data_IF_966015531021
#
_entry.id   IF_966015531021
#
_cell.length_a   1.000
_cell.length_b   1.000
_cell.length_c   1.000
_cell.angle_alpha   90.00
_cell.angle_beta   90.00
_cell.angle_gamma   90.00
#
_symmetry.space_group_name_H-M   'P 1'
#
loop_
_entity.id
_entity.type
_entity.pdbx_description
1 polymer ?
#
# COMPACT_ATOMS: atom_id res chain seq x y z
N UNK A 1 5.13 3.45 5.89
CA UNK A 1 4.65 3.83 6.79
C UNK A 1 3.65 4.47 6.94
N UNK A 2 3.00 4.43 8.68
CA UNK A 2 1.64 5.06 8.69
C UNK A 2 1.71 6.57 9.08
N UNK A 3 2.89 6.92 8.64
CA UNK A 3 2.49 8.42 8.34
C UNK A 3 2.77 9.06 7.27
N UNK A 4 2.42 8.05 6.19
CA UNK A 4 1.91 8.12 4.38
C UNK A 4 0.95 8.89 4.34
N UNK A 5 -0.08 8.37 4.63
CA UNK A 5 -1.42 8.52 4.43
C UNK A 5 -2.04 9.12 6.33
N UNK A 6 -2.92 10.58 5.32
CA UNK A 6 -3.60 11.69 6.50
C UNK A 6 -4.66 12.15 6.44
N UNK A 7 -5.38 12.48 7.21
CA UNK A 7 -6.57 13.03 7.26
C UNK A 7 -6.63 14.66 8.13
N UNK A 8 -7.54 15.10 7.55
CA UNK A 8 -8.53 16.33 8.33
C UNK A 8 -9.14 15.76 9.62
N UNK A 9 -9.42 15.74 11.02
CA UNK A 9 -9.54 15.47 11.87
C UNK A 9 -9.78 16.34 13.09
N UNK A 10 -10.53 16.99 14.16
CA UNK A 10 -10.33 17.38 14.93
C UNK A 10 -9.92 16.65 16.29
N UNK A 11 -8.65 17.40 16.09
CA UNK A 11 -7.68 15.60 17.00
C UNK A 11 -7.70 16.33 18.81
N UNK A 12 -8.21 17.44 18.57
CA UNK A 12 -8.08 18.13 20.32
C UNK A 12 -9.54 18.48 20.93
N UNK A 13 -10.55 18.60 20.04
CA UNK A 13 -11.66 19.19 20.11
C UNK A 13 -12.11 20.40 20.08
N UNK A 14 -11.49 21.54 19.74
CA UNK A 14 -11.88 23.09 19.54
C UNK A 14 -12.31 23.08 18.80
N UNK A 15 -12.46 22.43 17.44
CA UNK A 15 -13.70 22.79 16.15
C UNK A 15 -12.94 22.98 15.20
N UNK A 16 -11.78 22.85 15.30
CA UNK A 16 -10.56 22.90 14.09
C UNK A 16 -9.98 21.40 13.32
N UNK A 17 -10.42 21.53 12.46
CA UNK A 17 -9.73 19.82 11.99
C UNK A 17 -8.38 20.33 11.51
N UNK A 18 -7.39 19.55 12.08
CA UNK A 18 -6.06 19.46 12.18
C UNK A 18 -6.13 18.42 11.16
N UNK A 19 -4.93 18.68 10.48
CA UNK A 19 -4.33 16.94 9.68
C UNK A 19 -3.38 16.22 10.65
N UNK A 20 -4.04 14.92 10.55
CA UNK A 20 -3.28 14.06 11.56
C UNK A 20 -2.44 13.00 10.59
N UNK A 21 -2.13 11.82 11.18
CA UNK A 21 -1.39 10.84 10.85
C UNK A 21 -2.25 9.43 11.79
N UNK A 22 -1.95 8.21 11.48
CA UNK A 22 -2.55 7.01 12.03
C UNK A 22 -2.43 7.59 13.94
N UNK A 23 -3.57 7.33 14.43
CA UNK A 23 -3.49 8.13 16.08
C UNK A 23 -3.32 8.81 16.65
N UNK A 24 -4.15 9.97 15.58
CA UNK A 24 -3.66 11.52 15.68
C UNK A 24 -2.49 12.24 15.84
N UNK A 25 -1.27 11.66 15.56
CA UNK A 25 0.08 12.21 15.03
C UNK A 25 -0.12 13.41 14.09
N UNK A 26 0.86 14.12 14.45
CA UNK A 26 0.62 15.90 13.85
C UNK A 26 1.89 15.89 12.82
N UNK A 27 1.52 16.40 11.54
CA UNK A 27 2.66 17.28 10.63
C UNK A 27 3.81 17.70 11.92
N UNK A 28 4.82 18.34 11.81
CA UNK A 28 5.83 19.44 12.48
C UNK A 28 6.09 19.23 13.70
N UNK A 29 5.03 18.57 14.19
CA UNK A 29 5.03 17.94 15.73
C UNK A 29 5.64 16.57 16.18
N UNK A 30 4.65 15.67 15.56
CA UNK A 30 5.22 14.23 15.40
C UNK A 30 6.80 13.56 14.55
N UNK A 31 6.25 14.26 13.43
CA UNK A 31 6.55 13.96 12.04
C UNK A 31 7.37 15.27 11.41
N UNK A 32 8.42 15.54 11.61
CA UNK A 32 9.05 16.31 11.77
C UNK A 32 9.38 16.22 9.38
N UNK A 33 9.17 17.40 8.67
CA UNK A 33 9.00 16.96 6.81
C UNK A 33 9.68 18.34 6.64
N UNK A 34 10.72 18.11 5.41
CA UNK A 34 11.49 19.17 4.91
C UNK A 34 10.71 19.98 4.21
N UNK A 35 9.33 19.59 4.05
CA UNK A 35 8.16 20.61 3.34
C UNK A 35 7.08 21.49 4.41
N UNK A 36 7.29 22.43 4.53
CA UNK A 36 5.69 23.31 4.88
C UNK A 36 4.49 23.08 3.65
N UNK A 37 3.20 22.28 4.11
CA UNK A 37 2.54 22.35 3.58
C UNK A 37 1.50 23.64 3.92
N UNK A 38 1.94 25.24 3.06
CA UNK A 38 0.95 26.10 3.40
C UNK A 38 -0.64 25.87 2.66
N UNK A 39 -1.40 26.69 3.21
CA UNK A 39 -2.77 26.48 3.18
C UNK A 39 -2.99 26.98 1.37
N UNK A 40 -3.55 26.26 1.04
CA UNK A 40 -3.36 26.82 -0.73
C UNK A 40 -2.65 25.80 -2.03
N UNK A 41 -1.45 24.69 -1.19
CA UNK A 41 -0.88 23.29 -1.70
C UNK A 41 0.03 23.77 -2.56
N UNK A 42 0.78 24.80 -2.19
CA UNK A 42 1.90 24.95 -2.73
C UNK A 42 3.35 24.51 -1.91
N UNK A 43 4.30 23.58 -2.95
CA UNK A 43 5.32 22.94 -2.26
C UNK A 43 6.65 24.26 -1.94
N UNK A 44 6.98 24.34 -1.09
CA UNK A 44 7.70 24.97 -0.81
C UNK A 44 9.08 24.28 0.38
N UNK A 45 10.36 24.14 -0.38
CA UNK A 45 11.02 23.53 0.31
C UNK A 45 12.33 24.19 0.69
N UNK A 46 12.28 25.33 0.80
CA UNK A 46 12.80 25.84 1.81
C UNK A 46 13.11 26.19 3.08
N UNK A 47 11.95 26.37 3.54
CA UNK A 47 11.17 27.18 4.78
C UNK A 47 11.69 26.54 5.93
N UNK A 48 11.76 25.03 5.97
CA UNK A 48 12.00 24.34 7.80
C UNK A 48 13.55 24.68 8.13
N UNK A 49 14.77 24.89 7.18
CA UNK A 49 15.54 24.71 7.57
C UNK A 49 16.33 23.30 7.98
N UNK A 50 15.54 21.90 7.73
CA UNK A 50 15.87 20.74 7.71
C UNK A 50 16.47 20.43 6.70
N UNK A 51 17.43 19.31 6.62
CA UNK A 51 18.31 18.54 5.82
C UNK A 51 17.34 16.77 5.39
N UNK A 52 16.26 16.70 6.38
CA UNK A 52 15.80 15.46 6.26
C UNK A 52 14.69 15.45 7.03
N UNK A 53 13.48 14.38 6.58
CA UNK A 53 12.17 14.14 7.25
C UNK A 53 12.52 13.03 8.15
N UNK A 54 12.02 13.54 9.31
CA UNK A 54 12.17 12.41 11.01
C UNK A 54 11.27 12.49 11.44
N UNK A 55 10.63 11.03 11.14
CA UNK A 55 9.25 10.73 12.17
C UNK A 55 9.47 10.44 13.41
N UNK A 56 8.94 11.29 14.55
CA UNK A 56 9.41 10.76 16.21
C UNK A 56 8.33 9.98 16.23
N UNK A 57 7.18 9.57 15.97
CA UNK A 57 6.41 8.48 15.99
C UNK A 57 6.12 8.11 14.89
N UNK A 58 5.62 6.76 14.62
CA UNK A 58 5.20 5.93 13.95
C UNK A 58 6.00 5.70 12.53
N UNK A 59 7.20 5.51 12.87
CA UNK A 59 8.47 5.78 12.12
C UNK A 59 8.76 3.72 11.77
N UNK A 60 9.44 3.82 10.51
CA UNK A 60 9.05 2.28 10.56
C UNK A 60 10.36 1.35 11.20
N UNK A 61 11.29 1.93 12.22
CA UNK A 61 12.18 1.48 12.99
C UNK A 61 11.04 0.58 14.14
N UNK A 62 9.68 0.94 13.96
CA UNK A 62 9.01 -0.23 15.14
C UNK A 62 8.64 -0.99 14.68
N UNK A 63 8.36 -1.57 13.17
CA UNK A 63 7.79 -2.61 12.36
C UNK A 63 9.22 -3.46 12.33
N UNK A 64 10.27 -2.64 12.33
CA UNK A 64 11.49 -2.92 12.09
C UNK A 64 11.69 -4.26 13.24
N UNK A 65 11.45 -3.25 14.44
CA UNK A 65 12.11 -4.11 15.91
C UNK A 65 10.62 -5.45 16.36
N UNK A 66 10.02 -5.43 15.63
CA UNK A 66 8.78 -6.29 16.02
C UNK A 66 9.07 -7.61 14.79
N UNK A 67 9.82 -7.07 13.46
CA UNK A 67 9.44 -7.99 12.44
C UNK A 67 8.17 -8.23 11.83
N UNK A 68 8.66 -8.42 10.21
CA UNK A 68 7.51 -8.65 9.52
C UNK A 68 7.57 -10.35 9.23
N UNK A 69 6.89 -11.20 10.04
CA UNK A 69 6.29 -12.49 9.35
C UNK A 69 5.06 -13.07 9.45
N UNK A 70 4.49 -14.13 8.69
CA UNK A 70 3.59 -14.42 8.34
C UNK A 70 3.08 -15.22 7.72
N UNK A 71 1.62 -15.73 7.34
CA UNK A 71 1.25 -16.51 6.42
C UNK A 71 1.21 -15.26 5.11
N UNK A 72 1.38 -15.66 3.78
CA UNK A 72 1.68 -14.78 2.55
C UNK A 72 0.73 -15.79 1.70
N UNK A 73 -0.79 -14.67 1.30
CA UNK A 73 -1.11 -15.42 0.35
C UNK A 73 -1.25 -14.50 -1.07
N UNK A 74 -1.11 -15.32 -1.57
CA UNK A 74 -1.16 -14.78 -3.01
C UNK A 74 -2.67 -14.59 -3.88
N UNK A 75 -2.78 -13.45 -4.71
CA UNK A 75 -3.83 -13.28 -5.43
C UNK A 75 -3.22 -12.74 -6.90
N UNK A 76 -3.66 -13.69 -7.46
CA UNK A 76 -3.22 -13.23 -9.13
C UNK A 76 -3.75 -12.87 -10.14
N UNK A 77 -4.21 -11.74 -10.15
CA UNK A 77 -4.70 -10.81 -10.81
C UNK A 77 -4.20 -11.04 -12.40
N UNK A 78 -3.35 -10.72 -12.55
CA UNK A 78 -2.39 -11.43 -13.67
C UNK A 78 -3.03 -12.54 -14.69
N UNK A 79 -3.24 -13.61 -13.61
CA UNK A 79 -3.70 -14.88 -14.27
C UNK A 79 -4.96 -14.95 -14.86
N UNK A 80 -5.75 -14.24 -14.11
CA UNK A 80 -7.48 -14.01 -14.44
C UNK A 80 -7.47 -12.69 -15.83
N UNK A 81 -6.69 -11.62 -15.41
CA UNK A 81 -7.01 -10.30 -16.45
C UNK A 81 -6.01 -10.23 -17.05
N UNK A 82 -4.98 -10.84 -17.51
CA UNK A 82 -3.63 -10.37 -18.22
C UNK A 82 -3.12 -8.86 -17.43
N UNK A 83 -2.18 -8.24 -19.18
CA UNK A 83 -1.55 -7.30 -18.40
C UNK A 83 -1.95 -6.23 -19.11
N UNK A 84 -3.12 -5.95 -19.48
CA UNK A 84 -3.75 -4.88 -19.89
C UNK A 84 -4.35 -4.13 -18.70
N UNK A 85 -4.71 -2.59 -18.76
CA UNK A 85 -4.83 -1.61 -17.62
C UNK A 85 -6.57 -2.34 -17.39
N UNK A 86 -6.72 -2.67 -15.96
CA UNK A 86 -8.20 -2.79 -15.56
C UNK A 86 -7.83 -2.96 -14.09
N UNK A 87 -9.29 -1.85 -13.61
CA UNK A 87 -9.74 -1.50 -12.54
C UNK A 87 -10.61 -2.81 -12.20
N UNK A 88 -9.93 -3.20 -10.68
CA UNK A 88 -10.57 -4.49 -10.27
C UNK A 88 -11.56 -3.77 -8.81
N UNK A 89 -12.91 -4.00 -8.87
CA UNK A 89 -13.87 -3.53 -8.18
C UNK A 89 -13.72 -5.25 -7.11
N UNK A 90 -14.74 -5.42 -5.78
CA UNK A 90 -14.81 -5.81 -4.96
C UNK A 90 -15.50 -7.39 -5.67
N UNK A 91 -16.06 -6.91 -6.79
CA UNK A 91 -17.22 -8.38 -7.27
C UNK A 91 -15.55 -9.34 -7.95
N UNK A 92 -14.40 -8.85 -8.46
CA UNK A 92 -13.76 -9.19 -9.40
C UNK A 92 -12.69 -9.78 -8.60
N UNK A 93 -12.61 -9.25 -7.44
CA UNK A 93 -11.78 -9.77 -6.53
C UNK A 93 -12.19 -11.29 -5.97
N UNK A 94 -13.56 -10.78 -5.48
CA UNK A 94 -13.99 -12.20 -4.94
C UNK A 94 -14.18 -13.45 -5.92
N UNK A 95 -14.38 -12.84 -7.60
CA UNK A 95 -14.47 -13.95 -8.60
C UNK A 95 -13.15 -14.44 -8.70
N UNK A 96 -11.78 -13.73 -8.55
CA UNK A 96 -10.51 -14.50 -8.38
C UNK A 96 -10.17 -15.49 -6.98
N UNK A 97 -10.96 -14.99 -5.91
CA UNK A 97 -10.49 -15.88 -4.70
C UNK A 97 -11.58 -16.99 -5.08
N UNK A 98 -12.48 -16.98 -5.35
CA UNK A 98 -13.49 -18.45 -5.25
C UNK A 98 -13.03 -18.79 -6.34
N UNK A 99 -12.90 -18.40 -7.69
CA UNK A 99 -12.44 -19.26 -8.91
C UNK A 99 -11.34 -19.78 -8.16
N UNK A 100 -10.13 -19.57 -7.49
CA UNK A 100 -8.91 -20.18 -7.47
C UNK A 100 -8.88 -20.90 -5.94
N UNK A 101 -10.20 -21.04 -5.23
CA UNK A 101 -10.80 -21.08 -3.78
C UNK A 101 -9.43 -20.72 -2.98
N UNK A 102 -8.99 -19.85 -2.64
CA UNK A 102 -7.94 -19.04 -1.85
C UNK A 102 -8.57 -19.08 -0.28
N UNK A 103 -8.05 -20.02 0.02
CA UNK A 103 -8.49 -19.51 1.72
C UNK A 103 -7.78 -18.53 2.60
N UNK A 104 -8.61 -17.40 2.68
CA UNK A 104 -8.29 -16.41 3.38
C UNK A 104 -8.33 -15.92 4.94
N UNK A 105 -7.67 -15.79 5.71
CA UNK A 105 -7.89 -16.13 7.21
C UNK A 105 -7.58 -14.69 8.09
N UNK A 106 -7.68 -14.31 9.09
CA UNK A 106 -7.42 -13.01 10.08
C UNK A 106 -6.06 -13.51 10.23
N UNK A 107 -5.12 -12.03 10.04
CA UNK A 107 -3.21 -12.48 10.01
C UNK A 107 -2.74 -12.45 8.93
N UNK A 108 -3.20 -12.51 7.64
CA UNK A 108 -2.97 -13.18 6.71
C UNK A 108 -2.45 -11.60 6.20
N UNK A 109 -1.19 -11.80 5.12
CA UNK A 109 -0.61 -10.79 3.96
C UNK A 109 -0.90 -11.39 2.92
N UNK A 110 -1.66 -10.24 2.22
CA UNK A 110 -1.79 -10.28 1.14
C UNK A 110 -0.97 -9.88 0.34
N UNK A 111 -0.89 -11.07 -0.90
CA UNK A 111 0.17 -10.91 -2.12
C UNK A 111 -0.34 -10.41 -3.19
N UNK A 112 -0.06 -9.52 -3.66
CA UNK A 112 -1.76 -8.99 -5.17
C UNK A 112 -0.39 -9.28 -6.73
N UNK A 113 -0.24 -10.20 -6.91
CA UNK A 113 0.24 -10.08 -8.42
C UNK A 113 -0.42 -9.25 -9.25
N UNK A 114 -0.18 -8.58 -10.03
CA UNK A 114 -0.75 -7.79 -11.52
C UNK A 114 0.25 -8.00 -12.38
N UNK A 115 1.37 -8.33 -12.48
CA UNK A 115 2.43 -8.56 -13.44
C UNK A 115 3.38 -7.03 -13.85
N UNK A 116 2.82 -5.88 -13.11
CA UNK A 116 3.37 -4.67 -13.17
C UNK A 116 5.32 -4.40 -12.90
N UNK A 117 5.35 -5.39 -12.02
CA UNK A 117 7.14 -5.04 -11.96
C UNK A 117 7.82 -5.77 -12.98
N UNK A 118 7.32 -7.29 -13.42
CA UNK A 118 8.04 -7.89 -14.73
C UNK A 118 7.84 -6.68 -16.25
N UNK A 119 6.78 -6.63 -16.22
CA UNK A 119 6.28 -4.96 -17.21
C UNK A 119 7.34 -3.89 -16.74
N UNK A 120 8.09 -3.57 -16.02
CA UNK A 120 8.94 -2.27 -15.91
C UNK A 120 10.23 -3.04 -16.10
N UNK A 121 10.49 -4.16 -15.57
CA UNK A 121 11.98 -4.90 -16.17
C UNK A 121 12.14 -4.73 -17.65
N UNK A 122 11.20 -5.60 -18.23
CA UNK A 122 10.79 -5.69 -19.36
C UNK A 122 11.62 -4.16 -20.45
N UNK A 123 10.96 -3.03 -19.70
CA UNK A 123 11.41 -1.45 -20.15
C UNK A 123 12.77 -1.70 -20.28
N UNK A 124 13.55 -2.15 -19.54
CA UNK A 124 15.11 -1.93 -19.47
C UNK A 124 15.86 -0.51 -19.18
N UNK A 125 15.17 0.00 -18.18
CA UNK A 125 16.10 1.47 -17.97
C UNK A 125 15.28 2.75 -18.64
N UNK A 126 14.57 2.43 -19.94
CA UNK A 126 13.77 3.02 -20.85
C UNK A 126 12.47 3.19 -20.52
N UNK A 127 11.59 3.56 -19.76
CA UNK A 127 10.26 3.58 -19.16
C UNK A 127 9.64 4.23 -20.22
N UNK A 128 8.34 4.19 -20.24
CA UNK A 128 7.63 4.81 -21.49
C UNK A 128 5.90 5.06 -20.08
N UNK A 129 6.39 5.78 -19.70
CA UNK A 129 5.52 6.72 -18.97
C UNK A 129 4.08 6.74 -19.18
N UNK A 130 3.58 6.74 -20.47
CA UNK A 130 1.84 6.48 -21.06
C UNK A 130 1.70 4.93 -20.63
N UNK A 131 2.63 4.11 -21.30
CA UNK A 131 2.37 2.46 -20.58
C UNK A 131 2.48 2.65 -19.00
N UNK A 132 3.29 2.68 -18.37
CA UNK A 132 3.65 2.73 -16.87
C UNK A 132 2.01 3.30 -15.98
N UNK A 133 1.48 3.67 -16.77
CA UNK A 133 0.39 4.91 -15.87
C UNK A 133 -1.06 3.91 -16.78
N UNK A 134 -0.76 3.33 -17.59
CA UNK A 134 -1.86 2.13 -17.80
C UNK A 134 -1.49 1.03 -18.33
N UNK A 135 -1.15 0.15 -17.88
CA UNK A 135 -0.90 -1.12 -18.05
C UNK A 135 -1.58 -2.07 -16.54
N UNK A 136 -1.89 -3.13 -16.80
CA UNK A 136 -2.15 -4.06 -15.48
C UNK A 136 -3.04 -3.84 -14.56
N UNK A 137 -3.55 -4.95 -14.11
CA UNK A 137 -4.41 -4.64 -12.96
C UNK A 137 -4.39 -3.77 -11.81
N UNK A 138 -5.38 -3.00 -11.30
CA UNK A 138 -5.21 -2.41 -10.48
C UNK A 138 -6.55 -2.57 -9.22
N UNK A 139 -6.11 -1.99 -8.24
CA UNK A 139 -7.93 -2.18 -7.10
C UNK A 139 -8.34 -0.82 -7.42
N UNK A 140 -9.99 -1.10 -7.40
CA UNK A 140 -10.44 0.18 -7.48
C UNK A 140 -10.56 0.22 -5.78
N UNK A 141 -10.04 1.54 -5.33
CA UNK A 141 -9.66 2.01 -3.83
C UNK A 141 -11.20 2.86 -3.66
N UNK A 142 -12.11 3.05 -4.53
CA UNK A 142 -13.00 3.40 -4.40
C UNK A 142 -13.90 3.01 -3.98
N UNK A 143 -14.11 1.52 -4.44
CA UNK A 143 -14.80 0.49 -3.62
C UNK A 143 -14.65 0.00 -2.40
N UNK A 144 -15.80 0.49 -1.55
CA UNK A 144 -15.68 0.49 -0.08
C UNK A 144 -16.14 -0.92 0.34
N UNK A 145 -16.78 -1.60 -0.32
CA UNK A 145 -16.79 -3.18 0.08
C UNK A 145 -15.30 -3.54 0.02
N UNK A 146 -14.29 -3.23 -0.23
CA UNK A 146 -12.82 -3.81 -0.42
C UNK A 146 -12.68 -3.13 1.14
N UNK A 147 -12.78 -2.07 1.14
CA UNK A 147 -12.70 -1.27 2.49
C UNK A 147 -12.72 -2.07 3.80
N UNK A 148 -14.17 -2.56 3.45
CA UNK A 148 -15.05 -3.34 4.50
C UNK A 148 -14.60 -5.52 4.69
N UNK A 149 -14.47 -5.48 3.48
CA UNK A 149 -14.08 -6.94 3.56
C UNK A 149 -12.39 -7.09 4.14
N UNK A 150 -11.60 -5.96 3.97
CA UNK A 150 -10.26 -5.93 4.50
C UNK A 150 -10.50 -5.73 6.08
N UNK A 151 -11.52 -4.85 6.64
CA UNK A 151 -11.50 -4.90 7.89
C UNK A 151 -11.84 -5.85 8.35
N UNK A 152 -12.89 -6.38 8.00
CA UNK A 152 -13.61 -8.01 8.48
C UNK A 152 -13.17 -9.13 8.44
N UNK A 153 -12.34 -9.37 7.58
CA UNK A 153 -11.03 -10.30 7.30
C UNK A 153 -9.97 -10.39 8.27
N UNK A 154 -9.49 -9.05 9.11
CA UNK A 154 -8.53 -8.53 9.67
C UNK A 154 -6.93 -8.81 8.87
N UNK A 155 -6.69 -8.51 7.70
CA UNK A 155 -5.70 -8.60 7.08
C UNK A 155 -4.73 -7.99 7.95
N UNK A 156 -3.38 -8.62 8.16
CA UNK A 156 -2.18 -8.08 8.58
C UNK A 156 -1.40 -7.26 7.89
N UNK A 157 -1.46 -6.73 6.61
CA UNK A 157 -1.15 -6.41 5.66
C UNK A 157 -0.98 -6.42 4.12
N UNK A 158 -0.73 -5.97 3.20
CA UNK A 158 -1.10 -5.87 1.94
C UNK A 158 0.18 -5.65 0.99
N UNK A 159 0.77 -6.44 0.04
CA UNK A 159 1.90 -6.08 -0.83
C UNK A 159 0.98 -6.53 -2.47
N UNK A 160 1.83 -5.60 -3.22
CA UNK A 160 1.43 -5.65 -4.60
C UNK A 160 2.59 -5.19 -5.40
N UNK A 161 2.74 -5.90 -6.56
CA UNK A 161 3.79 -5.27 -7.42
C UNK A 161 3.57 -4.29 -8.68
N UNK A 162 2.66 -3.63 -8.66
CA UNK A 162 2.25 -2.08 -8.68
C UNK A 162 2.98 -1.37 -7.74
N UNK A 163 3.12 0.03 -8.43
CA UNK A 163 3.74 1.04 -7.09
C UNK A 163 2.40 1.54 -6.16
N UNK A 164 0.75 1.49 -6.15
CA UNK A 164 0.10 2.14 -5.48
C UNK A 164 -0.84 1.19 -5.20
N UNK A 165 -0.48 -0.29 -4.99
CA UNK A 165 -2.22 -1.26 -4.78
C UNK A 165 -3.23 -1.43 -5.86
N UNK A 166 -3.56 0.36 -5.85
CA UNK A 166 -5.07 0.89 -6.26
C UNK A 166 -4.68 1.95 -7.16
N UNK A 167 -5.54 2.36 -8.08
CA UNK A 167 -5.61 3.09 -9.01
C UNK A 167 -5.03 4.38 -8.85
N UNK A 168 -3.66 4.81 -8.98
CA UNK A 168 -3.45 6.13 -9.07
C UNK A 168 -3.37 7.04 -9.98
N UNK A 169 -3.99 8.40 -10.05
CA UNK A 169 -4.62 8.62 -8.83
C UNK A 169 -6.40 7.94 -8.77
N UNK A 170 -6.74 7.75 -7.92
CA UNK A 170 -8.16 7.65 -7.70
C UNK A 170 -9.23 8.32 -8.61
N UNK A 171 -9.64 8.11 -9.36
CA UNK A 171 -10.84 9.21 -9.81
C UNK A 171 -11.74 9.56 -8.88
N UNK A 172 -11.41 11.03 -8.71
CA UNK A 172 -12.75 11.77 -7.51
C UNK A 172 -14.10 11.52 -7.99
N UNK A 173 -14.56 11.30 -6.60
CA UNK A 173 -15.88 10.95 -6.36
C UNK A 173 -16.75 11.72 -5.27
N UNK A 174 -17.08 12.79 -5.66
CA UNK A 174 -18.01 14.17 -5.00
C UNK A 174 -16.84 14.97 -4.45
N UNK A 175 -16.90 15.26 -3.03
CA UNK A 175 -16.35 16.75 -2.76
C UNK A 175 -15.35 16.50 -1.85
N UNK A 176 -15.44 15.06 -0.98
CA UNK A 176 -14.26 14.53 -0.24
C UNK A 176 -13.54 13.62 -0.90
N UNK A 177 -12.52 13.34 -1.19
CA UNK A 177 -11.87 11.88 -2.11
C UNK A 177 -10.67 11.99 -1.72
N UNK A 178 -10.08 11.46 -1.14
CA UNK A 178 -8.44 11.13 -1.08
C UNK A 178 -8.38 10.37 -2.94
N UNK A 179 -6.69 11.16 -2.86
CA UNK A 179 -6.62 10.24 -4.56
C UNK A 179 -5.81 9.16 -4.08
N UNK A 180 -5.67 8.33 -2.98
CA UNK A 180 -5.71 7.07 -2.55
C UNK A 180 -6.30 6.51 -1.60
N UNK A 181 -8.18 6.36 -1.52
CA UNK A 181 -9.01 5.79 -0.35
C UNK A 181 -8.15 4.51 0.05
N UNK A 182 -7.82 3.60 -0.87
CA UNK A 182 -7.25 2.49 -0.25
C UNK A 182 -6.01 2.81 1.05
N UNK A 183 -5.14 3.56 0.19
CA UNK A 183 -4.16 3.82 1.47
C UNK A 183 -4.42 4.80 2.73
N UNK A 184 -5.86 5.30 2.50
CA UNK A 184 -6.25 6.23 3.42
C UNK A 184 -7.29 5.19 4.63
N UNK A 185 -7.33 3.99 3.98
CA UNK A 185 -8.48 2.71 4.56
C UNK A 185 -7.58 2.63 5.58
N UNK A 186 -6.35 1.54 4.80
CA UNK A 186 -5.66 0.77 5.40
C UNK A 186 -4.30 1.67 6.17
N UNK A 187 -3.36 2.60 5.86
CA UNK A 187 -2.51 3.13 6.86
C UNK A 187 -3.49 3.93 7.90
N UNK A 188 -3.91 4.87 7.22
CA UNK A 188 -4.65 5.96 8.13
C UNK A 188 -5.86 5.31 9.50
N UNK A 189 -6.69 4.47 9.00
CA UNK A 189 -8.25 4.08 9.88
C UNK A 189 -7.48 2.87 10.78
N UNK A 190 -6.50 1.44 9.87
CA UNK A 190 -6.74 0.65 10.40
C UNK A 190 -4.92 0.54 10.90
N UNK A 191 -3.86 1.36 10.31
CA UNK A 191 -2.82 1.00 10.86
C UNK A 191 -2.05 0.36 9.91
N UNK A 192 -2.82 -0.50 9.09
CA UNK A 192 -2.55 -1.74 8.21
C UNK A 192 -1.25 -1.66 7.05
N UNK A 193 -0.20 -1.92 7.09
CA UNK A 193 0.94 -1.42 6.53
C UNK A 193 0.24 -1.68 5.18
N UNK A 194 1.13 -1.20 3.89
CA UNK A 194 1.43 -1.28 2.33
C UNK A 194 2.35 -1.65 2.00
N UNK A 195 2.86 -2.89 0.97
CA UNK A 195 3.87 -2.91 0.41
C UNK A 195 3.56 -2.89 -1.28
N UNK A 196 4.62 -2.38 -1.88
CA UNK A 196 4.40 -2.13 -3.27
C UNK A 196 5.72 -2.32 -4.42
N UNK A 197 5.61 -2.14 -5.53
CA UNK A 197 6.78 -3.18 -6.13
C UNK A 197 7.49 -4.07 -6.22
N UNK A 198 7.04 -4.57 -5.23
CA UNK A 198 7.23 -6.46 -5.47
C UNK A 198 7.62 -7.37 -6.34
N UNK A 199 8.89 -7.86 -6.78
CA UNK A 199 8.95 -8.88 -8.03
C UNK A 199 8.25 -10.38 -7.50
N UNK A 200 7.18 -10.76 -8.10
CA UNK A 200 6.22 -11.79 -7.65
C UNK A 200 6.26 -12.52 -8.48
N UNK A 201 7.07 -12.23 -9.90
CA UNK A 201 6.53 -13.49 -10.98
C UNK A 201 7.32 -14.81 -10.56
N UNK A 202 8.08 -14.81 -10.27
CA UNK A 202 8.38 -16.65 -9.75
C UNK A 202 7.84 -17.24 -8.57
N UNK A 203 7.59 -16.64 -7.93
CA UNK A 203 6.66 -17.03 -6.85
C UNK A 203 5.40 -17.36 -7.03
N UNK A 204 4.42 -16.50 -7.87
CA UNK A 204 3.46 -16.52 -8.14
C UNK A 204 3.19 -17.81 -9.01
N UNK A 205 4.25 -17.62 -10.32
CA UNK A 205 4.16 -19.25 -11.31
C UNK A 205 4.79 -20.56 -10.25
N UNK A 206 5.89 -20.57 -9.65
CA UNK A 206 6.18 -21.56 -8.99
C UNK A 206 4.62 -22.49 -7.78
N UNK A 207 3.79 -21.03 -7.29
CA UNK A 207 2.30 -21.45 -6.49
C UNK A 207 1.62 -22.52 -7.19
N UNK A 208 1.83 -21.50 -8.74
CA UNK A 208 0.45 -22.50 -9.25
C UNK A 208 1.16 -23.35 -10.31
N UNK A 209 2.34 -23.61 -10.71
CA UNK A 209 3.00 -25.05 -10.99
C UNK A 209 2.31 -25.88 -9.72
N UNK A 210 2.34 -25.69 -8.45
CA UNK A 210 2.19 -26.45 -7.31
C UNK A 210 0.88 -26.83 -6.85
N UNK A 211 -0.28 -26.05 -7.30
CA UNK A 211 -1.69 -25.87 -7.20
C UNK A 211 -1.76 -25.44 -5.45
N UNK A 212 -0.97 -24.19 -4.82
CA UNK A 212 -0.70 -23.42 -3.50
C UNK A 212 -0.87 -22.03 -4.00
N UNK A 213 -1.47 -21.17 -2.74
CA UNK A 213 -1.82 -19.92 -2.99
C UNK A 213 -1.03 -19.15 -1.57
N UNK A 214 -0.45 -20.48 -0.88
CA UNK A 214 -0.04 -19.82 0.48
C UNK A 214 1.31 -20.20 0.74
N UNK A 215 1.83 -19.60 1.53
CA UNK A 215 3.39 -19.15 1.66
C UNK A 215 4.05 -18.85 3.11
N UNK A 216 5.09 -19.06 3.69
CA UNK A 216 5.56 -18.60 4.69
C UNK A 216 6.26 -17.22 4.33
N UNK A 217 5.91 -16.23 4.57
CA UNK A 217 6.24 -14.59 4.36
C UNK A 217 6.93 -14.14 5.42
N UNK A 218 8.49 -13.38 5.19
CA UNK A 218 9.11 -12.89 5.96
C UNK A 218 9.79 -11.17 5.42
N UNK A 219 8.73 -10.45 5.75
CA UNK A 219 9.23 -9.27 5.07
C UNK A 219 9.90 -7.60 5.75
N UNK A 220 10.71 -8.00 6.91
CA UNK A 220 10.69 -7.11 7.60
C UNK A 220 11.84 -5.98 7.46
N UNK A 221 11.30 -4.30 7.61
CA UNK A 221 11.98 -3.76 7.01
C UNK A 221 13.31 -3.48 7.14
N UNK A 222 14.07 -2.38 6.83
CA UNK A 222 15.24 -1.97 7.50
C UNK A 222 15.09 -1.14 8.72
N UNK A 223 15.84 -1.19 9.57
CA UNK A 223 15.82 -1.06 10.87
C UNK A 223 16.22 0.85 10.82
N UNK A 224 15.34 2.01 10.53
CA UNK A 224 15.78 3.02 10.02
C UNK A 224 15.20 4.16 11.10
N UNK A 225 15.59 4.74 12.24
CA UNK A 225 14.45 5.50 13.09
C UNK A 225 14.78 6.65 12.34
N UNK A 226 13.10 7.39 12.39
CA UNK A 226 13.14 8.31 12.09
C UNK A 226 12.17 8.06 10.71
N UNK A 227 12.44 7.15 9.89
CA UNK A 227 12.41 7.60 8.34
C UNK A 227 10.39 6.72 8.14
N UNK A 228 10.06 7.27 7.50
CA UNK A 228 8.13 7.30 7.28
C UNK A 228 8.24 5.65 6.45
N UNK A 229 9.57 5.08 5.76
CA UNK A 229 8.89 3.86 5.09
C UNK A 229 10.53 3.50 4.69
N UNK A 230 10.52 2.11 4.42
CA UNK A 230 12.25 1.72 3.76
C UNK A 230 11.92 0.36 2.45
N UNK A 231 13.16 0.57 1.88
CA UNK A 231 12.90 -0.81 1.14
C UNK A 231 12.64 -2.41 1.97
N UNK A 232 12.44 -3.07 1.52
CA UNK A 232 12.16 -4.66 2.21
C UNK A 232 13.09 -5.76 1.36
N UNK A 233 13.52 -6.65 1.78
CA UNK A 233 13.94 -7.76 0.86
C UNK A 233 12.52 -9.16 1.23
N UNK A 234 11.52 -8.64 1.03
CA UNK A 234 10.94 -9.98 1.16
C UNK A 234 11.36 -11.65 0.44
N UNK A 235 11.32 -12.56 1.69
CA UNK A 235 11.61 -13.98 1.00
C UNK A 235 10.26 -14.68 1.75
N UNK A 236 9.93 -15.49 0.49
CA UNK A 236 8.79 -16.30 0.50
C UNK A 236 9.19 -17.71 0.57
N UNK A 237 9.24 -18.43 1.50
CA UNK A 237 9.50 -20.05 1.82
C UNK A 237 8.07 -20.82 1.64
N UNK A 238 8.09 -21.52 -0.09
CA UNK A 238 6.76 -22.16 -0.59
C UNK A 238 7.33 -23.93 -0.30
#
# INVERSE_FOLDING_TARGET
ALAHAGALFDADGDGHAERVYYNGYQPNIDIEALMDFEEGGEFNATRTGLKNSNAKAVDISVIATQGVQGRGVMIDLFHHFGDDFRLIGFDELMQVIDADKIEIRPGDILVIRTNFAKKILEMNRSPDPDKVHHMCAVLDGNDTRIHRWITDRKIAAIAADNYAVEEHPAKIQGECCHILPLHHHCMFKLGLPLGELWYLTELADWLRANNRHSFLLTAPPLRLPGAVGSPVTPIATV
#
